data_IF_764780852802
#
_entry.id   IF_764780852802
#
_cell.length_a   1.000
_cell.length_b   1.000
_cell.length_c   1.000
_cell.angle_alpha   90.00
_cell.angle_beta   90.00
_cell.angle_gamma   90.00
#
_symmetry.space_group_name_H-M   'P 1'
#
loop_
_entity.id
_entity.type
_entity.pdbx_description
1 polymer ?
#
# COMPACT_ATOMS: atom_id res chain seq x y z
N UNK A 1 58.54 -40.28 40.17
CA UNK A 1 59.63 -40.22 40.38
C UNK A 1 59.78 -39.06 40.20
N UNK A 2 60.27 -37.35 40.62
CA UNK A 2 61.20 -36.72 41.29
C UNK A 2 62.08 -35.86 40.20
N UNK A 3 62.17 -34.53 40.67
CA UNK A 3 63.07 -33.96 40.15
C UNK A 3 63.27 -32.60 39.15
N UNK A 4 62.62 -31.61 39.20
CA UNK A 4 63.28 -30.46 39.09
C UNK A 4 64.49 -29.97 39.13
N UNK A 5 64.33 -28.89 38.15
CA UNK A 5 65.57 -28.03 38.41
C UNK A 5 65.06 -26.51 38.03
N UNK A 6 65.16 -26.18 39.35
CA UNK A 6 65.26 -24.72 39.15
C UNK A 6 66.54 -23.79 38.75
N UNK A 7 66.29 -22.54 38.18
CA UNK A 7 67.02 -21.48 37.97
C UNK A 7 66.53 -20.38 37.98
N UNK A 8 66.67 -19.63 39.07
CA UNK A 8 65.97 -18.49 40.14
C UNK A 8 67.04 -17.18 39.03
N UNK A 9 65.83 -16.06 38.94
CA UNK A 9 66.30 -14.74 38.59
C UNK A 9 65.16 -14.03 39.14
N UNK A 10 65.13 -13.43 40.04
CA UNK A 10 65.03 -12.07 40.44
C UNK A 10 65.01 -10.78 39.82
N UNK A 11 63.43 -10.00 39.78
CA UNK A 11 63.03 -9.00 38.80
C UNK A 11 61.84 -8.51 39.93
N UNK A 12 62.74 -7.24 40.45
CA UNK A 12 61.72 -6.06 40.91
C UNK A 12 61.12 -5.43 40.09
N UNK A 13 59.80 -6.27 39.84
CA UNK A 13 58.67 -5.69 39.33
C UNK A 13 57.47 -4.41 40.05
N UNK A 14 57.52 -3.18 39.29
CA UNK A 14 56.67 -2.32 39.96
C UNK A 14 55.62 -3.14 40.23
N UNK A 15 54.80 -2.88 41.44
CA UNK A 15 53.19 -3.03 41.47
C UNK A 15 52.15 -1.84 40.88
N UNK A 16 52.37 -2.28 39.87
CA UNK A 16 51.32 -0.82 39.26
C UNK A 16 50.00 -1.47 39.89
N UNK A 17 49.22 -0.84 41.09
CA UNK A 17 48.29 -0.68 40.99
C UNK A 17 47.27 -0.97 39.56
N UNK A 18 46.17 -2.12 39.41
CA UNK A 18 45.39 -1.62 38.70
C UNK A 18 44.16 -0.90 39.03
N UNK A 19 44.15 0.02 38.35
CA UNK A 19 43.07 0.82 38.89
C UNK A 19 41.77 0.05 37.93
N UNK A 20 40.89 -0.36 38.78
CA UNK A 20 39.59 -1.03 38.48
C UNK A 20 38.69 -0.36 37.17
N UNK A 21 39.01 -0.86 35.67
CA UNK A 21 38.33 -0.34 34.67
C UNK A 21 36.76 -0.31 34.87
N UNK A 22 36.24 0.49 35.09
CA UNK A 22 34.75 1.37 35.28
C UNK A 22 34.03 -0.27 34.19
N UNK A 23 32.99 -0.34 33.92
CA UNK A 23 32.30 -1.32 33.18
C UNK A 23 32.13 0.10 32.02
N UNK A 24 32.52 -0.11 30.89
CA UNK A 24 32.37 0.67 30.11
C UNK A 24 30.69 0.14 29.83
N UNK A 25 29.90 1.39 30.02
CA UNK A 25 28.97 1.56 29.80
C UNK A 25 28.65 1.22 28.38
N UNK A 26 28.46 0.27 27.64
CA UNK A 26 28.09 0.28 25.98
C UNK A 26 26.90 1.51 25.79
N UNK A 27 27.12 2.06 25.01
CA UNK A 27 25.73 2.76 24.71
C UNK A 27 24.84 2.17 23.63
N UNK A 28 23.69 2.26 24.24
CA UNK A 28 22.27 1.60 23.48
C UNK A 28 22.73 1.25 22.36
N UNK A 29 22.64 0.64 21.32
CA UNK A 29 23.05 0.80 19.91
C UNK A 29 22.18 1.71 19.72
N UNK A 30 22.50 2.34 17.96
CA UNK A 30 21.34 3.52 17.56
C UNK A 30 20.29 2.78 17.38
N UNK A 31 19.24 3.59 17.46
CA UNK A 31 17.70 3.17 17.06
C UNK A 31 17.98 2.81 15.64
N UNK A 32 17.25 1.25 14.79
CA UNK A 32 17.58 0.27 13.45
C UNK A 32 16.70 2.00 12.77
N UNK A 33 17.50 2.31 12.19
CA UNK A 33 17.07 3.15 10.39
C UNK A 33 15.62 2.17 10.32
N UNK A 34 14.31 3.05 10.23
CA UNK A 34 13.04 2.65 10.12
C UNK A 34 13.03 2.01 8.71
N UNK A 35 14.12 2.25 7.35
CA UNK A 35 14.08 1.97 6.58
C UNK A 35 14.92 0.91 6.05
N UNK A 36 15.62 0.44 7.23
CA UNK A 36 16.95 -0.20 7.23
C UNK A 36 18.23 0.69 6.95
N UNK A 37 19.84 0.35 7.36
CA UNK A 37 20.72 0.91 7.68
C UNK A 37 22.06 0.86 7.14
N UNK A 38 21.55 0.09 5.93
CA UNK A 38 22.52 0.04 4.58
C UNK A 38 22.45 -0.67 3.58
N UNK A 39 22.06 0.17 2.95
CA UNK A 39 21.85 -0.87 1.21
C UNK A 39 22.88 -0.88 1.00
N UNK A 40 23.54 -2.42 0.53
CA UNK A 40 24.48 -2.82 -0.26
C UNK A 40 24.03 -2.86 -1.83
N UNK A 41 23.93 -2.16 -2.74
CA UNK A 41 23.28 -2.34 -3.71
C UNK A 41 24.41 -3.10 -4.44
N UNK A 42 24.52 -4.03 -5.76
CA UNK A 42 25.34 -3.92 -6.60
C UNK A 42 24.51 -3.66 -8.21
N UNK A 43 24.91 -3.15 -9.30
CA UNK A 43 24.44 -2.25 -10.23
C UNK A 43 23.32 -3.77 -10.78
N UNK A 44 22.56 -4.19 -11.37
CA UNK A 44 21.65 -5.33 -11.70
C UNK A 44 20.71 -4.99 -13.00
N UNK A 45 20.93 -5.03 -14.07
CA UNK A 45 19.93 -5.82 -14.97
C UNK A 45 18.38 -5.73 -14.67
N UNK A 46 17.63 -4.40 -15.39
CA UNK A 46 16.42 -4.82 -15.04
C UNK A 46 15.71 -5.54 -16.26
N UNK A 47 14.68 -6.23 -15.85
CA UNK A 47 13.18 -6.27 -16.70
C UNK A 47 12.11 -5.43 -16.35
N UNK A 48 11.39 -5.29 -17.49
CA UNK A 48 10.06 -4.40 -17.81
C UNK A 48 9.03 -5.90 -17.20
N UNK A 49 8.28 -5.86 -16.58
CA UNK A 49 7.41 -6.42 -16.10
C UNK A 49 6.08 -5.90 -16.74
N UNK A 50 5.01 -6.49 -17.40
CA UNK A 50 3.81 -5.85 -17.88
C UNK A 50 2.78 -7.12 -17.56
N UNK A 51 1.87 -6.61 -16.95
CA UNK A 51 0.13 -7.68 -16.68
C UNK A 51 -0.24 -8.37 -17.76
N UNK A 52 -0.46 -9.04 -17.81
CA UNK A 52 -1.72 -10.19 -18.50
C UNK A 52 -2.59 -8.80 -19.41
N UNK A 53 -3.22 -7.53 -18.64
CA UNK A 53 -4.16 -6.75 -19.37
C UNK A 53 -3.36 -5.91 -19.64
N UNK A 54 -2.11 -5.86 -19.93
CA UNK A 54 -1.50 -4.13 -20.14
C UNK A 54 -1.86 -2.97 -19.63
N UNK A 55 -2.03 -2.79 -18.11
CA UNK A 55 -2.67 -2.32 -16.95
C UNK A 55 -1.59 -1.53 -16.50
N UNK A 56 -0.89 -2.68 -16.17
CA UNK A 56 0.21 -2.52 -15.06
C UNK A 56 1.51 -2.79 -14.89
N UNK A 57 2.71 -1.91 -15.29
CA UNK A 57 3.88 -2.27 -15.71
C UNK A 57 4.57 -2.24 -14.11
N UNK A 58 6.12 -2.90 -14.33
CA UNK A 58 7.53 -2.44 -13.18
C UNK A 58 8.24 -3.10 -14.06
N UNK A 59 9.53 -2.34 -13.03
CA UNK A 59 11.13 -2.35 -13.05
C UNK A 59 11.49 -3.56 -11.88
N UNK A 60 11.85 -4.89 -12.55
CA UNK A 60 12.43 -5.42 -11.76
C UNK A 60 13.52 -6.19 -12.04
N UNK A 61 13.99 -6.45 -11.13
CA UNK A 61 15.24 -7.74 -11.28
C UNK A 61 14.84 -9.23 -11.71
N UNK A 62 16.06 -9.51 -12.41
CA UNK A 62 15.56 -10.96 -13.83
C UNK A 62 14.40 -12.37 -13.13
N UNK A 63 14.94 -12.42 -11.42
CA UNK A 63 14.44 -13.18 -10.70
C UNK A 63 12.89 -12.80 -10.09
N UNK A 64 11.97 -11.74 -10.45
CA UNK A 64 10.75 -11.84 -10.25
C UNK A 64 9.69 -11.72 -10.90
N UNK A 65 8.52 -11.97 -10.55
CA UNK A 65 7.53 -12.67 -11.22
C UNK A 65 6.30 -11.81 -10.51
N UNK A 66 5.20 -11.19 -11.69
CA UNK A 66 3.98 -11.10 -10.82
C UNK A 66 2.94 -11.96 -10.57
N UNK A 67 2.51 -11.82 -9.36
CA UNK A 67 1.61 -13.30 -8.90
C UNK A 67 0.07 -12.71 -8.71
N UNK A 68 0.22 -11.40 -9.05
CA UNK A 68 -1.52 -10.73 -8.58
C UNK A 68 -1.29 -9.61 -10.19
N UNK A 69 -2.54 -9.04 -10.50
CA UNK A 69 -3.03 -8.39 -11.31
C UNK A 69 -4.49 -8.50 -11.56
N UNK A 70 -5.06 -7.38 -12.00
CA UNK A 70 -6.56 -7.23 -11.78
C UNK A 70 -6.92 -6.54 -13.26
N UNK A 71 -8.11 -6.75 -13.86
CA UNK A 71 -8.18 -6.51 -15.52
C UNK A 71 -8.61 -4.95 -15.52
N UNK A 72 -9.09 -4.24 -13.56
CA UNK A 72 -9.32 -2.75 -13.72
C UNK A 72 -7.95 -2.00 -14.16
N UNK A 73 -6.91 -2.63 -13.79
CA UNK A 73 -5.28 -2.11 -13.42
C UNK A 73 -5.38 -0.84 -11.51
N UNK A 74 -6.32 -1.79 -10.75
CA UNK A 74 -6.35 -1.31 -9.99
C UNK A 74 -5.07 -2.08 -8.59
N UNK A 75 -4.38 -3.09 -9.11
CA UNK A 75 -3.56 -3.79 -8.11
C UNK A 75 -2.70 -4.44 -9.26
N UNK A 76 -1.15 -4.55 -8.40
CA UNK A 76 -0.01 -5.39 -8.95
C UNK A 76 0.58 -6.01 -8.04
N UNK A 77 1.10 -7.09 -8.04
CA UNK A 77 1.36 -7.66 -7.24
C UNK A 77 2.63 -8.51 -7.39
N UNK A 78 4.10 -8.28 -7.17
CA UNK A 78 5.47 -8.83 -7.63
C UNK A 78 6.24 -9.41 -6.45
N UNK A 79 6.60 -10.59 -6.52
CA UNK A 79 7.38 -11.32 -5.71
C UNK A 79 8.79 -11.90 -6.73
N UNK A 80 9.48 -12.19 -5.58
CA UNK A 80 11.11 -12.66 -5.80
C UNK A 80 10.93 -13.91 -6.06
N UNK A 81 11.50 -14.17 -6.72
CA UNK A 81 11.43 -15.82 -7.35
C UNK A 81 12.24 -17.14 -6.00
N UNK A 82 12.85 -16.62 -4.93
CA UNK A 82 12.67 -17.47 -4.24
C UNK A 82 11.44 -16.93 -2.84
N UNK A 83 10.75 -16.33 -3.12
CA UNK A 83 9.67 -15.74 -2.18
C UNK A 83 10.15 -15.12 -0.98
N UNK A 84 11.24 -14.69 -1.11
CA UNK A 84 11.45 -13.30 0.10
C UNK A 84 11.83 -12.06 -0.44
N UNK A 85 11.05 -11.45 -1.00
CA UNK A 85 10.85 -9.54 -1.30
C UNK A 85 9.54 -9.83 -1.70
N UNK A 86 8.78 -8.54 -1.88
CA UNK A 86 7.12 -8.91 -2.48
C UNK A 86 7.19 -7.23 -2.45
N UNK A 87 6.39 -6.94 -3.75
CA UNK A 87 6.73 -5.56 -3.71
C UNK A 87 5.41 -5.16 -4.31
N UNK A 88 3.67 -4.33 -3.87
CA UNK A 88 2.67 -4.26 -4.32
C UNK A 88 2.06 -3.17 -4.34
N UNK A 89 1.54 -2.62 -5.56
CA UNK A 89 -0.04 -1.62 -6.06
C UNK A 89 -1.06 -2.07 -5.67
N UNK A 90 -1.77 -0.70 -4.88
CA UNK A 90 -3.13 -0.89 -4.91
C UNK A 90 -3.73 0.68 -4.91
N UNK A 91 -4.55 1.13 -6.05
CA UNK A 91 -5.24 1.89 -5.73
C UNK A 91 -7.19 1.68 -5.20
N UNK A 92 -7.69 2.59 -4.46
CA UNK A 92 -8.52 1.57 -4.11
C UNK A 92 -9.55 3.47 -3.34
N UNK A 93 -10.80 3.33 -3.98
CA UNK A 93 -12.00 4.44 -3.69
C UNK A 93 -12.59 3.94 -2.15
N UNK A 94 -12.83 4.66 -0.75
CA UNK A 94 -13.45 4.88 -0.21
C UNK A 94 -14.62 5.85 0.03
N UNK A 95 -16.06 5.51 0.06
CA UNK A 95 -17.06 6.49 0.06
C UNK A 95 -16.76 7.12 1.77
N UNK A 96 -17.25 8.52 1.95
CA UNK A 96 -17.54 8.58 3.66
C UNK A 96 -18.37 8.23 4.27
N UNK A 97 -19.33 7.63 3.74
CA UNK A 97 -20.66 7.17 5.02
C UNK A 97 -20.40 5.69 4.80
N UNK A 98 -19.63 5.41 4.81
CA UNK A 98 -19.44 3.89 5.57
C UNK A 98 -19.22 3.98 6.43
N UNK A 99 -19.83 2.63 7.58
CA UNK A 99 -19.73 2.63 8.92
C UNK A 99 -18.22 2.49 9.27
N UNK A 100 -17.97 3.14 10.43
CA UNK A 100 -16.46 3.45 10.96
C UNK A 100 -15.56 1.85 10.96
N UNK A 101 -16.19 0.77 11.23
CA UNK A 101 -15.86 -0.72 10.92
C UNK A 101 -15.24 -0.91 9.17
N UNK A 102 -15.65 -0.15 8.52
CA UNK A 102 -15.54 -0.47 7.43
C UNK A 102 -13.89 0.26 6.79
N UNK A 103 -13.38 0.84 7.62
CA UNK A 103 -12.16 1.63 7.02
C UNK A 103 -12.08 2.74 6.74
N UNK A 104 -12.31 3.73 7.56
CA UNK A 104 -12.89 5.66 7.29
C UNK A 104 -11.57 5.96 7.12
N UNK A 105 -10.18 5.48 7.87
CA UNK A 105 -9.06 6.46 7.45
C UNK A 105 -8.54 5.55 6.55
N UNK A 106 -7.06 6.16 5.92
CA UNK A 106 -6.23 5.32 4.91
C UNK A 106 -5.57 4.74 6.17
N UNK A 107 -5.24 4.47 6.98
CA UNK A 107 -4.71 4.08 7.88
C UNK A 107 -4.97 2.79 8.55
N UNK A 108 -6.50 2.91 8.62
CA UNK A 108 -7.56 1.48 8.68
C UNK A 108 -7.20 0.73 8.12
N UNK A 109 -7.61 1.30 6.29
CA UNK A 109 -7.72 0.73 5.55
C UNK A 109 -6.08 -0.39 5.19
N UNK A 110 -4.76 0.27 5.37
CA UNK A 110 -3.96 0.10 5.28
C UNK A 110 -3.68 -1.60 6.04
N UNK A 111 -3.90 -0.95 7.62
CA UNK A 111 -3.52 -1.87 8.45
C UNK A 111 -4.67 -3.25 8.11
N UNK A 112 -6.26 -2.89 7.93
CA UNK A 112 -7.06 -4.45 7.25
C UNK A 112 -6.28 -4.90 6.14
N UNK A 113 -5.42 -4.34 5.40
CA UNK A 113 -4.84 -4.92 4.12
C UNK A 113 -3.49 -5.79 4.82
N UNK A 114 -2.52 -5.34 5.12
CA UNK A 114 -1.34 -5.45 5.75
C UNK A 114 -1.89 -6.46 6.71
N UNK A 115 -2.76 -6.43 7.74
CA UNK A 115 -2.85 -7.61 8.53
C UNK A 115 -3.72 -8.54 8.15
N UNK A 116 -4.43 -9.33 6.73
CA UNK A 116 -4.81 -9.79 6.16
C UNK A 116 -6.25 -9.77 7.20
N UNK A 117 -6.73 -8.71 7.38
CA UNK A 117 -8.43 -8.53 7.96
C UNK A 117 -8.40 -9.14 9.59
N UNK A 118 -6.62 -8.84 10.32
CA UNK A 118 -6.62 -8.95 11.78
C UNK A 118 -6.35 -10.39 12.13
N UNK A 119 -5.49 -10.98 10.79
CA UNK A 119 -5.07 -11.92 11.16
C UNK A 119 -4.18 -11.98 11.37
N UNK A 120 -2.98 -11.35 10.84
CA UNK A 120 -1.62 -11.20 11.04
C UNK A 120 -1.20 -10.34 12.05
N UNK A 121 -0.56 -10.12 13.13
CA UNK A 121 -0.66 -8.97 14.39
C UNK A 121 0.44 -8.09 13.59
N UNK A 122 0.51 -6.40 13.25
CA UNK A 122 1.71 -5.68 12.39
C UNK A 122 1.51 -4.66 13.78
N UNK A 123 2.88 -4.46 13.77
CA UNK A 123 3.12 -3.20 14.92
C UNK A 123 3.68 -2.08 13.07
N UNK A 124 3.51 -1.24 13.86
CA UNK A 124 4.07 0.29 13.05
C UNK A 124 5.35 0.89 13.67
N UNK A 125 6.06 1.20 12.52
CA UNK A 125 7.04 2.73 12.95
C UNK A 125 6.56 3.86 12.84
N UNK A 126 7.07 5.05 12.93
CA UNK A 126 7.13 6.39 13.24
C UNK A 126 7.09 6.60 11.19
N UNK A 127 5.97 7.66 10.95
CA UNK A 127 5.47 8.18 9.55
C UNK A 127 6.86 8.65 9.11
N UNK A 128 7.33 8.78 7.80
CA UNK A 128 7.79 9.55 7.00
C UNK A 128 7.69 10.47 6.25
N UNK A 129 7.43 11.67 6.44
CA UNK A 129 7.03 12.39 5.35
C UNK A 129 7.91 12.19 3.96
N UNK A 130 7.46 11.96 3.00
CA UNK A 130 8.01 11.76 1.88
C UNK A 130 7.01 13.33 0.66
N UNK A 131 8.09 12.83 -0.54
CA UNK A 131 8.22 14.32 -1.72
C UNK A 131 6.56 13.83 -2.09
N UNK A 132 6.14 14.71 -3.15
CA UNK A 132 4.87 14.89 -3.51
C UNK A 132 3.12 14.46 -2.84
N UNK A 133 3.34 14.55 -1.66
CA UNK A 133 2.32 14.40 -0.19
C UNK A 133 2.29 12.62 0.24
N UNK A 134 3.18 11.94 -0.24
CA UNK A 134 3.41 10.33 0.22
C UNK A 134 3.90 10.66 1.42
N UNK A 135 3.51 9.56 2.56
CA UNK A 135 4.08 8.90 3.23
C UNK A 135 4.67 7.82 3.74
N UNK A 136 5.54 7.36 4.11
CA UNK A 136 6.27 6.07 4.10
C UNK A 136 5.70 5.52 5.52
N UNK A 137 4.93 4.82 6.01
CA UNK A 137 5.13 3.70 7.01
C UNK A 137 5.57 2.51 7.20
N UNK A 138 6.56 2.50 7.94
CA UNK A 138 7.37 1.25 8.29
C UNK A 138 6.57 0.64 9.02
N UNK A 139 6.40 -0.56 8.79
CA UNK A 139 5.77 -2.02 9.78
C UNK A 139 6.87 -3.33 9.85
N UNK A 140 6.08 -3.99 10.69
CA UNK A 140 6.90 -5.53 10.84
C UNK A 140 5.65 -6.61 11.22
N UNK A 141 5.72 -7.34 10.65
CA UNK A 141 4.29 -8.21 10.67
C UNK A 141 5.18 -9.63 11.43
N UNK A 142 4.13 -9.89 11.88
CA UNK A 142 4.20 -11.35 13.23
C UNK A 142 3.88 -12.18 12.55
N UNK A 143 4.68 -13.73 11.86
CA UNK A 143 4.45 -14.63 11.97
C UNK A 143 4.94 -16.14 12.68
N UNK A 144 4.50 -17.10 13.08
CA UNK A 144 5.35 -17.95 13.93
C UNK A 144 6.40 -18.69 12.39
N UNK A 145 7.21 -18.69 12.65
CA UNK A 145 8.66 -18.97 12.34
C UNK A 145 9.55 -17.90 11.65
N UNK A 146 9.06 -17.00 11.09
CA UNK A 146 9.99 -15.90 10.00
C UNK A 146 8.68 -14.66 10.21
N UNK A 147 9.02 -13.66 10.34
CA UNK A 147 8.05 -12.32 9.95
C UNK A 147 8.61 -11.94 9.20
N UNK A 148 7.67 -10.43 8.84
CA UNK A 148 7.65 -9.76 7.68
C UNK A 148 8.47 -8.63 8.48
N UNK A 149 9.07 -7.50 7.32
CA UNK A 149 9.68 -6.43 7.34
C UNK A 149 9.20 -5.53 6.15
N UNK A 150 8.95 -4.19 6.48
CA UNK A 150 8.25 -3.61 5.29
C UNK A 150 8.32 -2.09 5.23
N UNK A 151 7.52 -1.45 4.41
CA UNK A 151 7.43 -0.26 4.16
C UNK A 151 5.36 -0.01 3.69
N UNK A 152 4.94 0.50 3.40
CA UNK A 152 3.88 1.24 2.93
C UNK A 152 4.31 2.39 2.53
N UNK A 153 4.14 3.21 1.22
CA UNK A 153 4.29 4.27 0.77
C UNK A 153 2.63 4.87 0.64
N UNK A 154 2.37 5.61 0.80
CA UNK A 154 1.20 5.98 0.35
C UNK A 154 0.42 7.05 0.20
N UNK A 155 -0.58 7.69 -0.33
CA UNK A 155 -1.33 8.79 -0.49
C UNK A 155 -2.94 8.76 -0.64
N UNK A 156 -3.12 9.69 0.31
CA UNK A 156 -4.48 9.75 0.54
C UNK A 156 -5.16 10.59 -0.23
N UNK A 157 -5.85 10.69 -1.25
CA UNK A 157 -6.60 11.92 -2.03
C UNK A 157 -8.07 12.33 -1.10
N UNK A 158 -8.85 12.99 -0.96
CA UNK A 158 -9.59 13.31 -0.12
C UNK A 158 -10.73 13.36 -1.31
N UNK A 159 -11.74 12.74 -1.11
CA UNK A 159 -12.95 12.72 -2.62
C UNK A 159 -14.09 14.00 -2.30
N UNK A 160 -13.63 14.57 -3.30
CA UNK A 160 -14.57 15.91 -3.17
C UNK A 160 -15.85 15.88 -2.90
N UNK A 161 -16.74 16.26 -2.70
CA UNK A 161 -18.17 16.43 -2.38
C UNK A 161 -18.95 15.30 -1.04
N UNK A 162 -17.49 14.37 -0.94
CA UNK A 162 -18.25 13.04 0.02
C UNK A 162 -17.24 13.25 1.25
N UNK A 163 -16.84 13.92 2.25
CA UNK A 163 -16.05 13.50 3.18
C UNK A 163 -17.21 12.40 4.35
N UNK A 164 -15.98 11.75 5.12
CA UNK A 164 -14.46 11.62 5.23
C UNK A 164 -13.99 10.61 3.69
N UNK A 165 -14.32 10.22 2.70
CA UNK A 165 -14.51 9.85 1.62
C UNK A 165 -12.97 10.38 1.38
N UNK A 166 -12.27 9.03 0.04
CA UNK A 166 -10.59 9.28 0.04
C UNK A 166 -10.52 8.08 -1.01
N UNK A 167 -9.48 8.50 -1.91
CA UNK A 167 -8.70 7.66 -2.61
C UNK A 167 -7.91 7.37 -2.13
N UNK A 168 -7.00 5.97 -1.79
CA UNK A 168 -5.70 5.74 -1.63
C UNK A 168 -4.87 4.98 -2.61
N UNK A 169 -3.53 5.43 -2.37
CA UNK A 169 -2.59 5.26 -3.63
C UNK A 169 -2.01 4.32 -2.82
N UNK A 170 -1.06 3.45 -2.71
CA UNK A 170 -0.64 2.56 -1.83
C UNK A 170 0.59 1.32 -2.58
N UNK A 171 1.83 1.34 -1.90
CA UNK A 171 2.98 0.51 -2.79
C UNK A 171 3.05 0.19 -1.28
N UNK A 172 3.54 -1.08 -1.69
CA UNK A 172 4.17 -2.23 -0.28
C UNK A 172 5.12 -2.56 -0.72
N UNK A 173 6.21 -2.51 0.07
CA UNK A 173 7.43 -3.32 -0.36
C UNK A 173 7.80 -4.12 1.18
N UNK A 174 7.92 -5.10 1.10
CA UNK A 174 8.05 -6.15 2.11
C UNK A 174 8.93 -7.09 1.77
N UNK A 175 9.64 -7.88 3.22
CA UNK A 175 10.83 -8.93 2.78
C UNK A 175 10.60 -9.75 3.86
N UNK A 176 10.98 -10.92 4.03
CA UNK A 176 11.27 -11.55 5.43
C UNK A 176 12.13 -10.74 6.28
N UNK A 177 11.81 -10.91 7.55
CA UNK A 177 12.70 -9.65 8.53
C UNK A 177 14.09 -9.85 8.39
N UNK A 178 14.35 -11.14 8.74
CA UNK A 178 15.94 -11.32 8.55
C UNK A 178 16.67 -11.13 7.28
N UNK A 179 15.89 -10.57 5.81
CA UNK A 179 16.15 -10.11 4.38
C UNK A 179 16.18 -8.73 4.71
N UNK A 180 15.66 -7.98 5.19
CA UNK A 180 15.54 -6.54 5.09
C UNK A 180 16.69 -5.52 4.67
N UNK A 181 17.71 -5.78 5.79
CA UNK A 181 18.54 -5.12 5.24
C UNK A 181 19.52 -5.11 4.12
N UNK A 182 19.47 -6.44 3.64
CA UNK A 182 20.31 -6.94 2.27
C UNK A 182 19.34 -6.50 0.76
N UNK A 183 17.66 -6.50 1.19
CA UNK A 183 16.69 -7.01 0.29
C UNK A 183 15.58 -6.10 -0.07
N UNK A 184 15.69 -5.09 1.11
CA UNK A 184 14.21 -4.25 1.37
C UNK A 184 14.36 -2.63 0.63
N UNK A 185 16.13 -2.84 0.34
CA UNK A 185 15.86 -1.51 -1.25
C UNK A 185 15.54 -1.83 -2.42
N UNK A 186 15.67 -2.75 -2.78
CA UNK A 186 15.32 -3.52 -3.55
C UNK A 186 13.70 -3.91 -3.84
N UNK A 187 12.86 -4.07 -2.65
CA UNK A 187 11.49 -4.49 -2.87
C UNK A 187 11.15 -2.85 -2.43
N UNK A 188 11.82 -1.91 -2.12
CA UNK A 188 11.42 -0.82 -2.43
C UNK A 188 11.30 0.10 -3.52
N UNK A 189 12.62 0.07 -4.35
CA UNK A 189 12.92 0.06 -5.93
C UNK A 189 11.33 -0.65 -6.75
N UNK A 190 11.18 -1.71 -6.16
CA UNK A 190 10.50 -2.27 -7.27
C UNK A 190 9.13 -1.88 -7.56
N UNK A 191 8.77 -1.62 -5.88
CA UNK A 191 7.32 -0.98 -5.44
C UNK A 191 7.40 0.50 -6.14
N UNK A 192 8.13 1.33 -6.04
CA UNK A 192 8.17 2.69 -6.48
C UNK A 192 8.47 2.66 -7.99
N UNK A 193 8.78 1.11 -8.71
CA UNK A 193 8.44 1.31 -10.29
C UNK A 193 7.22 1.10 -11.08
N UNK A 194 6.71 0.67 -10.20
CA UNK A 194 4.93 0.12 -10.79
C UNK A 194 4.20 1.41 -10.98
N UNK A 195 3.70 1.22 -12.23
CA UNK A 195 2.86 1.96 -13.11
C UNK A 195 1.76 1.23 -13.28
N UNK A 196 0.28 1.59 -12.71
CA UNK A 196 -1.09 1.33 -13.23
C UNK A 196 -1.59 2.09 -14.25
N UNK A 197 -2.14 1.62 -15.00
CA UNK A 197 -3.01 2.74 -15.85
C UNK A 197 -4.65 2.51 -14.84
N UNK A 198 -5.19 3.05 -14.19
CA UNK A 198 -6.37 2.33 -13.48
C UNK A 198 -7.41 3.50 -14.22
N UNK A 199 -8.30 2.85 -14.86
CA UNK A 199 -9.54 3.78 -15.22
C UNK A 199 -10.77 3.94 -14.25
N UNK A 200 -10.25 4.61 -13.31
CA UNK A 200 -11.25 5.39 -12.19
C UNK A 200 -12.31 6.04 -12.89
N UNK A 201 -12.91 5.50 -13.92
CA UNK A 201 -14.15 6.09 -14.76
C UNK A 201 -15.08 6.05 -13.68
N UNK A 202 -16.17 7.11 -14.46
CA UNK A 202 -17.88 6.59 -14.52
C UNK A 202 -17.85 6.14 -15.43
N UNK A 203 -18.53 4.80 -16.32
CA UNK A 203 -18.61 4.46 -17.39
C UNK A 203 -19.24 5.41 -18.51
N UNK A 204 -18.85 5.77 -19.33
CA UNK A 204 -18.82 6.97 -19.87
C UNK A 204 -20.40 6.61 -21.01
N UNK A 205 -21.11 8.07 -20.50
CA UNK A 205 -22.64 8.05 -21.20
C UNK A 205 -22.10 8.00 -22.50
N UNK A 206 -22.29 6.94 -23.20
CA UNK A 206 -21.82 6.79 -24.84
C UNK A 206 -22.44 5.66 -25.11
N UNK A 207 -23.49 5.98 -25.89
CA UNK A 207 -23.85 4.92 -27.19
C UNK A 207 -24.08 3.22 -27.25
N UNK A 208 -25.53 2.57 -26.65
CA UNK A 208 -25.63 1.79 -26.97
C UNK A 208 -25.93 1.79 -28.27
N UNK A 209 -24.86 1.10 -28.54
CA UNK A 209 -25.56 0.22 -30.28
C UNK A 209 -25.25 -1.29 -29.80
N UNK A 210 -27.09 -1.57 -30.09
CA UNK A 210 -27.37 -2.87 -30.51
C UNK A 210 -27.45 -4.12 -29.42
N UNK A 211 -28.24 -4.75 -29.09
CA UNK A 211 -28.27 -6.02 -28.73
C UNK A 211 -29.37 -7.00 -27.84
N UNK A 212 -30.51 -6.50 -28.37
CA UNK A 212 -31.39 -7.62 -28.38
C UNK A 212 -31.65 -7.94 -26.80
N UNK A 213 -32.68 -7.70 -26.02
CA UNK A 213 -33.21 -8.63 -25.25
C UNK A 213 -34.81 -7.67 -24.45
N UNK A 214 -35.87 -8.17 -24.58
CA UNK A 214 -37.14 -7.86 -24.78
C UNK A 214 -37.52 -7.48 -23.46
N UNK A 215 -38.05 -6.06 -23.38
CA UNK A 215 -38.59 -5.22 -22.10
C UNK A 215 -38.34 -3.94 -22.18
N UNK A 216 -40.23 -2.85 -22.51
CA UNK A 216 -40.18 -2.18 -22.48
C UNK A 216 -39.23 -0.79 -21.74
N UNK A 217 -38.41 -0.33 -21.87
CA UNK A 217 -37.70 0.56 -20.77
C UNK A 217 -38.14 1.91 -21.46
N UNK A 218 -38.85 3.44 -20.76
CA UNK A 218 -38.79 4.05 -20.92
C UNK A 218 -37.79 4.88 -21.48
N UNK A 219 -38.00 6.32 -22.59
CA UNK A 219 -36.13 6.64 -23.08
C UNK A 219 -35.90 7.61 -21.81
N UNK A 220 -36.41 7.18 -20.70
CA UNK A 220 -35.72 7.98 -19.53
C UNK A 220 -34.99 7.44 -18.71
N UNK A 221 -34.64 6.46 -18.90
CA UNK A 221 -34.34 4.85 -17.65
C UNK A 221 -32.75 4.99 -18.94
N UNK A 222 -32.43 5.86 -19.77
CA UNK A 222 -30.63 5.37 -20.45
C UNK A 222 -29.92 6.16 -19.71
N UNK A 223 -30.02 6.66 -18.79
CA UNK A 223 -28.54 7.83 -17.99
C UNK A 223 -28.61 7.50 -16.59
N UNK A 224 -29.36 6.48 -16.32
CA UNK A 224 -29.40 6.29 -14.81
C UNK A 224 -27.71 5.74 -14.30
N UNK A 225 -27.62 6.49 -13.24
CA UNK A 225 -26.49 6.22 -12.62
C UNK A 225 -25.60 5.10 -12.69
N UNK A 226 -24.53 4.89 -12.78
CA UNK A 226 -23.60 3.74 -12.99
C UNK A 226 -22.96 3.56 -11.63
N UNK A 227 -22.75 2.49 -10.88
CA UNK A 227 -22.12 2.56 -10.09
C UNK A 227 -21.01 1.88 -10.09
N UNK A 228 -19.75 2.46 -9.83
CA UNK A 228 -18.22 2.08 -9.67
C UNK A 228 -17.85 1.07 -8.45
N UNK A 229 -17.94 -0.02 -8.87
CA UNK A 229 -17.58 -0.91 -7.80
C UNK A 229 -16.05 -1.01 -7.31
N UNK A 230 -15.05 -0.45 -8.09
CA UNK A 230 -13.62 -0.10 -7.59
C UNK A 230 -13.79 0.87 -6.98
N UNK A 231 -14.69 1.87 -6.61
CA UNK A 231 -14.37 2.57 -5.98
C UNK A 231 -15.93 2.96 -4.44
N UNK A 232 -16.61 2.15 -4.78
CA UNK A 232 -17.48 1.96 -4.08
C UNK A 232 -18.68 2.98 -4.30
N UNK A 233 -18.88 4.04 -5.30
CA UNK A 233 -19.50 5.14 -5.27
C UNK A 233 -20.10 5.11 -6.79
N UNK A 234 -21.34 5.30 -6.17
CA UNK A 234 -22.48 6.38 -7.63
C UNK A 234 -21.62 7.85 -8.31
N UNK A 235 -21.99 7.66 -9.64
CA UNK A 235 -22.34 8.76 -10.46
C UNK A 235 -23.42 9.32 -11.16
N UNK A 236 -23.65 10.28 -11.09
CA UNK A 236 -24.51 10.97 -11.65
C UNK A 236 -24.30 12.08 -12.82
N UNK A 237 -24.82 12.05 -14.01
CA UNK A 237 -24.08 12.98 -15.22
C UNK A 237 -25.05 14.19 -14.83
N UNK A 238 -24.71 15.16 -15.12
CA UNK A 238 -25.37 17.01 -15.65
C UNK A 238 -25.51 16.79 -16.61
N UNK A 239 -26.54 16.74 -18.18
CA UNK A 239 -26.16 16.78 -19.19
C UNK A 239 -26.48 18.25 -19.60
N UNK A 240 -26.68 18.81 -18.50
CA UNK A 240 -26.81 20.46 -19.27
C UNK A 240 -25.29 20.92 -19.47
N UNK A 241 -24.83 20.27 -18.28
CA UNK A 241 -22.82 21.07 -17.80
C UNK A 241 -21.93 20.43 -18.44
N UNK A 242 -22.55 18.70 -18.85
CA UNK A 242 -21.58 17.61 -18.82
C UNK A 242 -20.70 17.34 -18.21
N UNK A 243 -20.89 17.68 -16.45
CA UNK A 243 -20.16 17.65 -15.59
C UNK A 243 -20.39 16.28 -14.91
N UNK A 244 -19.41 15.48 -13.84
CA UNK A 244 -20.02 14.25 -13.30
C UNK A 244 -19.83 14.10 -11.92
N UNK A 245 -20.73 13.84 -11.43
CA UNK A 245 -20.87 14.47 -9.89
C UNK A 245 -20.50 12.96 -9.39
N UNK A 246 -19.84 12.75 -8.15
CA UNK A 246 -19.54 11.86 -7.26
C UNK A 246 -20.70 11.49 -6.20
N UNK A 247 -21.21 10.69 -6.38
CA UNK A 247 -23.12 10.65 -5.56
C UNK A 247 -22.57 8.75 -4.69
N UNK A 248 -23.20 9.03 -3.38
CA UNK A 248 -23.47 8.14 -3.06
C UNK A 248 -25.11 7.20 -3.03
N UNK A 249 -24.84 6.02 -3.15
CA UNK A 249 -26.18 5.21 -3.66
C UNK A 249 -27.15 5.36 -2.37
N UNK A 250 -26.51 4.95 -1.60
CA UNK A 250 -27.51 5.04 -0.21
C UNK A 250 -27.71 6.39 0.80
N UNK A 251 -27.18 7.24 0.31
CA UNK A 251 -27.31 8.91 0.76
C UNK A 251 -27.54 9.77 0.16
N UNK A 252 -27.12 9.39 -1.01
CA UNK A 252 -27.69 11.19 -2.08
C UNK A 252 -29.23 10.56 -3.02
N UNK A 253 -29.18 9.28 -3.14
CA UNK A 253 -30.57 9.02 -4.14
C UNK A 253 -31.73 9.20 -3.20
N UNK A 254 -32.92 9.61 -3.83
CA UNK A 254 -34.03 10.14 -3.14
C UNK A 254 -35.13 9.23 -3.91
N UNK A 255 -36.20 8.07 -3.33
CA UNK A 255 -37.35 7.48 -3.99
C UNK A 255 -38.45 8.45 -4.07
N UNK A 256 -37.96 10.04 -3.79
CA UNK A 256 -39.69 10.84 -3.52
C UNK A 256 -39.05 12.30 -3.68
N UNK A 257 -37.94 12.45 -4.92
CA UNK A 257 -37.46 13.71 -5.30
C UNK A 257 -38.53 14.48 -5.97
N UNK A 258 -38.35 15.34 -6.48
CA UNK A 258 -39.55 16.55 -6.93
C UNK A 258 -39.75 15.78 -8.31
N UNK A 259 -38.87 15.43 -9.04
CA UNK A 259 -39.12 14.74 -10.27
C UNK A 259 -39.09 12.95 -10.25
N UNK A 260 -39.59 12.47 -9.36
CA UNK A 260 -39.80 11.23 -8.66
C UNK A 260 -38.38 10.12 -8.10
N UNK A 261 -38.03 9.06 -8.33
CA UNK A 261 -36.79 8.43 -7.98
C UNK A 261 -35.76 9.33 -8.66
N UNK A 262 -34.69 9.02 -7.90
CA UNK A 262 -33.25 10.06 -8.53
C UNK A 262 -31.98 10.23 -7.85
N UNK A 263 -31.15 10.85 -7.92
CA UNK A 263 -29.91 11.91 -7.93
C UNK A 263 -30.29 13.30 -7.94
N UNK A 264 -30.23 14.36 -7.04
CA UNK A 264 -30.49 15.39 -7.13
C UNK A 264 -29.50 16.48 -6.61
N UNK A 265 -29.20 18.02 -7.65
CA UNK A 265 -28.80 19.28 -7.66
C UNK A 265 -29.47 19.98 -6.98
N UNK A 266 -29.93 20.40 -5.65
CA UNK A 266 -30.72 21.33 -5.30
C UNK A 266 -32.15 20.87 -5.84
N UNK A 267 -33.04 21.34 -6.24
CA UNK A 267 -34.37 20.82 -6.96
C UNK A 267 -34.49 20.20 -8.22
N UNK A 268 -33.17 19.91 -9.13
CA UNK A 268 -32.94 19.18 -9.99
C UNK A 268 -32.63 17.48 -10.00
N UNK A 269 -33.50 16.72 -10.62
CA UNK A 269 -32.73 15.66 -10.98
C UNK A 269 -31.60 16.22 -11.85
N UNK A 270 -30.66 14.48 -11.24
CA UNK A 270 -29.05 14.41 -12.33
C UNK A 270 -28.92 13.31 -12.86
#
# INVERSE_FOLDING_TARGET
MIRSLLASGALAGLVLAAVPLAPQQHAPPPPLSPLGLRFVGRMQPLLKLVDNFGHCQAATPANWSIVGANREGTGLDLISADRAAFAGYLIVGKPGNLPIAAGITPEVNIHNHLSARGTIPISYGQTIPGPFGYIWLPYEAWNPGEGARGVVVYQALPTPGNPPGFVLIMRIAQTAQSRWEPEGAQAIAVALSIRCTAQLRAPGGGGVGGGGGRGGVSEDDQVESTYNQQLGMEYAHDPDTSENYWMNHAADWTDRGPEGPGYYKGSKKL
#
